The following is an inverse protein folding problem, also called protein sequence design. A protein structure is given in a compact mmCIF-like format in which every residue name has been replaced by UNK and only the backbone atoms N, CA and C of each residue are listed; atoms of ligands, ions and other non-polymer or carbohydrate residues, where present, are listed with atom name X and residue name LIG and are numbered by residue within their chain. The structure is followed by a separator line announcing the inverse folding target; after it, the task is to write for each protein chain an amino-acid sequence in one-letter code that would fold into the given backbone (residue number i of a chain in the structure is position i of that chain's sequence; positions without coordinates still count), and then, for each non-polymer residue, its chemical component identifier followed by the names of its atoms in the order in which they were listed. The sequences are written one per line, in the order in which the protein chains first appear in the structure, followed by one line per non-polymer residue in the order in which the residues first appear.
data_IF_882498354380
#
_entry.id   IF_882498354380
#
_cell.length_a   1.000
_cell.length_b   1.000
_cell.length_c   1.000
_cell.angle_alpha   90.00
_cell.angle_beta   90.00
_cell.angle_gamma   90.00
#
_symmetry.space_group_name_H-M   'P 1'
#
loop_
_entity.id
_entity.type
_entity.pdbx_description
1 polymer ?
#
# COMPACT_ATOMS: atom_id res chain seq x y z
N UNK A 1 7.58 -18.55 13.05
CA UNK A 1 8.56 -18.45 11.79
C UNK A 1 7.15 -18.07 10.56
N UNK A 2 7.55 -16.53 9.90
CA UNK A 2 6.62 -16.47 8.77
C UNK A 2 6.61 -17.44 7.33
N UNK A 3 5.59 -17.74 6.72
CA UNK A 3 5.29 -18.35 5.67
C UNK A 3 5.36 -17.11 4.95
N UNK A 4 4.23 -16.35 4.98
CA UNK A 4 3.43 -15.76 3.55
C UNK A 4 3.37 -14.27 4.01
N UNK A 5 4.17 -13.46 3.55
CA UNK A 5 3.54 -11.71 3.72
C UNK A 5 3.29 -11.11 3.04
N UNK A 6 2.63 -10.04 3.54
CA UNK A 6 1.56 -9.35 2.35
C UNK A 6 2.03 -7.79 2.95
N UNK A 7 2.45 -7.32 2.00
CA UNK A 7 2.96 -5.85 2.06
C UNK A 7 2.14 -5.28 1.39
N UNK A 8 1.19 -4.04 2.01
CA UNK A 8 0.46 -3.26 1.22
C UNK A 8 0.72 -1.38 1.29
N UNK A 9 0.81 -1.11 0.05
CA UNK A 9 1.44 0.25 -0.02
C UNK A 9 0.50 0.47 -1.34
N UNK A 10 0.72 2.06 -0.84
CA UNK A 10 0.08 3.17 -1.82
C UNK A 10 0.50 3.89 -3.02
N UNK A 11 0.81 3.30 -4.21
CA UNK A 11 1.39 3.44 -5.32
C UNK A 11 0.72 4.82 -5.94
N UNK A 12 -0.61 4.83 -6.11
CA UNK A 12 -1.60 5.98 -6.79
C UNK A 12 -1.00 6.77 -6.76
N UNK A 13 -0.96 7.68 -5.81
CA UNK A 13 -1.38 9.04 -5.27
C UNK A 13 0.22 10.13 -4.92
N UNK A 14 1.21 9.58 -5.81
CA UNK A 14 2.56 9.68 -5.65
C UNK A 14 3.45 9.83 -7.01
N UNK A 15 3.85 10.78 -6.93
CA UNK A 15 5.17 10.73 -8.22
C UNK A 15 6.00 10.44 -8.34
N UNK A 16 6.71 10.06 -6.64
CA UNK A 16 7.68 9.31 -6.38
C UNK A 16 7.04 8.69 -4.94
N UNK A 17 7.68 7.51 -4.60
CA UNK A 17 7.18 6.57 -3.95
C UNK A 17 7.57 7.38 -2.40
N UNK A 18 6.96 6.97 -1.51
CA UNK A 18 6.71 7.90 -0.11
C UNK A 18 8.22 7.11 0.35
N UNK A 19 8.72 7.89 1.21
CA UNK A 19 9.67 7.38 2.15
C UNK A 19 9.08 6.21 2.93
N UNK A 20 7.92 6.53 3.22
CA UNK A 20 6.98 4.83 4.01
C UNK A 20 7.01 4.17 3.50
N UNK A 21 6.60 4.17 2.21
CA UNK A 21 6.29 2.89 1.52
C UNK A 21 7.29 2.48 1.19
N UNK A 22 8.92 3.12 0.84
CA UNK A 22 9.84 2.66 0.34
C UNK A 22 10.39 1.85 2.04
N UNK A 23 10.39 2.58 3.41
CA UNK A 23 11.02 1.56 4.19
C UNK A 23 9.99 0.38 4.65
N UNK A 24 8.46 0.63 4.43
CA UNK A 24 8.05 -0.93 4.42
C UNK A 24 8.22 -1.75 3.45
N UNK A 25 9.11 -1.30 2.22
CA UNK A 25 9.22 -2.32 1.47
C UNK A 25 10.54 -3.05 2.02
N UNK A 26 11.65 -2.45 2.07
CA UNK A 26 12.95 -2.68 2.88
C UNK A 26 12.90 -3.54 3.93
N UNK A 27 11.83 -3.54 4.66
CA UNK A 27 11.65 -4.02 5.86
C UNK A 27 10.72 -5.16 5.79
N UNK A 28 10.03 -5.67 4.62
CA UNK A 28 9.20 -6.32 4.44
C UNK A 28 10.29 -7.81 4.07
N UNK A 29 11.13 -7.00 2.64
CA UNK A 29 12.06 -7.78 2.14
C UNK A 29 13.01 -8.19 3.16
N UNK A 30 13.65 -7.72 3.76
CA UNK A 30 14.03 -7.70 5.16
C UNK A 30 13.80 -9.26 5.92
N UNK A 31 12.87 -8.97 6.41
CA UNK A 31 11.72 -10.19 7.19
C UNK A 31 11.59 -11.40 6.16
N UNK A 32 10.85 -11.30 4.84
CA UNK A 32 11.18 -12.35 4.14
C UNK A 32 12.27 -12.96 3.42
N UNK A 33 13.28 -12.76 3.61
CA UNK A 33 14.59 -13.37 3.63
C UNK A 33 14.74 -13.57 4.42
N UNK A 34 14.53 -13.20 5.79
CA UNK A 34 15.22 -13.98 7.35
C UNK A 34 14.31 -15.04 7.29
N UNK A 35 13.29 -15.44 7.10
CA UNK A 35 12.47 -16.27 7.27
C UNK A 35 12.34 -17.17 6.12
N UNK A 36 13.21 -16.87 5.46
CA UNK A 36 12.04 -17.80 3.63
C UNK A 36 10.61 -17.37 3.57
N UNK A 37 10.11 -16.60 3.31
CA UNK A 37 8.77 -16.36 3.13
C UNK A 37 8.86 -15.77 2.17
N UNK A 38 7.22 -15.95 1.27
CA UNK A 38 6.78 -15.45 0.12
C UNK A 38 5.78 -14.09 0.59
N UNK A 39 6.57 -13.36 -0.47
CA UNK A 39 6.07 -11.74 -0.93
C UNK A 39 4.46 -11.56 -1.79
N UNK A 40 3.65 -10.93 -1.08
CA UNK A 40 3.17 -10.46 -1.68
C UNK A 40 3.06 -8.87 -1.44
N UNK A 41 2.94 -8.40 -2.68
CA UNK A 41 2.75 -6.78 -2.49
C UNK A 41 1.56 -6.23 -3.02
N UNK A 42 0.74 -5.97 -2.37
CA UNK A 42 -0.76 -5.03 -2.95
C UNK A 42 -0.61 -3.79 -2.73
N UNK A 43 -1.23 -3.19 -3.86
CA UNK A 43 -1.59 -2.00 -4.14
C UNK A 43 -2.74 -1.91 -4.49
N UNK A 44 -3.88 -0.91 -3.76
CA UNK A 44 -5.26 -0.80 -3.96
C UNK A 44 -5.45 0.67 -4.28
N UNK A 45 -5.88 0.70 -5.41
CA UNK A 45 -6.41 1.94 -6.31
C UNK A 45 -7.88 2.31 -6.22
N UNK A 46 -8.26 3.55 -7.09
CA UNK A 46 -9.81 3.78 -7.26
C UNK A 46 -9.85 4.72 -8.32
N UNK A 47 -10.42 4.46 -9.55
CA UNK A 47 -10.76 5.80 -11.11
C UNK A 47 -11.29 6.73 -9.93
N UNK A 48 -10.74 7.68 -10.30
CA UNK A 48 -11.74 9.12 -9.75
C UNK A 48 -12.67 9.54 -10.85
N UNK A 49 -13.46 9.93 -9.71
CA UNK A 49 -15.24 9.89 -10.50
C UNK A 49 -14.86 11.42 -10.85
N UNK A 50 -14.86 11.57 -12.21
CA UNK A 50 -14.64 12.61 -13.04
C UNK A 50 -16.60 12.78 -13.88
N UNK A 51 -17.39 13.11 -12.82
CA UNK A 51 -18.47 13.97 -13.51
C UNK A 51 -18.19 15.15 -13.92
N UNK A 52 -18.70 15.03 -15.11
CA UNK A 52 -18.63 16.41 -15.70
C UNK A 52 -20.19 16.96 -16.50
N UNK A 53 -21.24 17.72 -15.91
CA UNK A 53 -22.35 17.42 -15.91
C UNK A 53 -22.72 17.99 -17.60
N UNK A 54 -21.63 18.68 -18.09
CA UNK A 54 -22.00 19.09 -19.34
C UNK A 54 -21.67 18.19 -20.50
N UNK A 55 -20.83 17.08 -20.48
CA UNK A 55 -21.36 15.64 -21.26
C UNK A 55 -22.28 14.62 -21.08
N UNK A 56 -22.57 14.11 -22.46
CA UNK A 56 -23.94 13.20 -22.75
C UNK A 56 -23.47 12.13 -22.16
N UNK A 57 -24.28 10.75 -21.88
CA UNK A 57 -24.26 9.75 -20.86
C UNK A 57 -23.30 9.32 -21.92
N UNK A 58 -23.54 9.14 -23.38
CA UNK A 58 -22.44 7.75 -23.71
C UNK A 58 -20.88 8.51 -23.64
N UNK A 59 -20.63 9.70 -24.08
CA UNK A 59 -19.58 10.32 -24.08
C UNK A 59 -18.86 10.68 -22.76
N UNK A 60 -19.86 10.36 -21.36
CA UNK A 60 -19.34 10.53 -20.17
C UNK A 60 -18.78 8.70 -19.96
N UNK A 61 -19.82 7.64 -20.69
CA UNK A 61 -18.86 6.06 -20.86
C UNK A 61 -17.97 6.09 -21.28
N UNK A 62 -17.41 6.61 -22.58
CA UNK A 62 -16.15 6.46 -22.71
C UNK A 62 -15.14 7.11 -22.48
N UNK A 63 -15.48 8.28 -22.23
CA UNK A 63 -14.24 8.68 -21.23
C UNK A 63 -13.60 7.85 -19.41
N UNK A 64 -14.85 7.78 -19.13
CA UNK A 64 -14.97 6.37 -18.18
C UNK A 64 -13.90 5.32 -18.40
N UNK A 65 -14.20 4.74 -19.78
CA UNK A 65 -13.18 3.66 -20.20
C UNK A 65 -11.98 4.04 -20.17
N UNK A 66 -11.89 5.20 -21.37
CA UNK A 66 -10.29 5.81 -21.74
C UNK A 66 -9.60 6.23 -19.76
N UNK A 67 -10.19 6.82 -19.12
CA UNK A 67 -9.87 6.94 -17.74
C UNK A 67 -9.76 5.61 -16.81
N UNK A 68 -9.88 4.57 -16.75
CA UNK A 68 -10.15 3.14 -16.23
C UNK A 68 -8.70 2.48 -16.70
N UNK A 69 -8.52 2.52 -17.96
CA UNK A 69 -7.22 2.07 -19.08
C UNK A 69 -6.41 2.70 -18.28
N UNK A 70 -6.08 3.90 -18.87
CA UNK A 70 -4.94 4.58 -18.08
C UNK A 70 -4.23 4.50 -16.83
N UNK A 71 -5.36 4.40 -16.10
CA UNK A 71 -5.11 4.14 -14.52
C UNK A 71 -4.69 3.18 -14.26
N UNK A 72 -5.26 1.88 -15.00
CA UNK A 72 -4.59 0.15 -14.75
C UNK A 72 -3.13 0.23 -15.37
N UNK A 73 -2.75 0.87 -16.82
CA UNK A 73 -1.85 1.06 -17.25
C UNK A 73 -0.49 2.04 -16.34
N UNK A 74 -1.18 2.93 -15.71
CA UNK A 74 -0.06 3.40 -15.01
C UNK A 74 0.27 2.96 -13.32
N UNK A 75 -0.82 2.48 -12.80
CA UNK A 75 -0.97 1.55 -11.69
C UNK A 75 0.24 0.11 -12.04
N UNK A 76 0.02 -0.41 -13.03
CA UNK A 76 1.23 -1.34 -13.68
C UNK A 76 2.71 -1.26 -13.63
N UNK A 77 2.72 0.30 -14.39
CA UNK A 77 4.16 0.14 -14.73
C UNK A 77 4.70 0.91 -13.00
N UNK A 78 3.80 1.75 -12.11
CA UNK A 78 4.10 1.59 -10.87
C UNK A 78 4.94 0.84 -9.81
N UNK A 79 3.89 -0.29 -10.00
CA UNK A 79 4.02 -1.45 -9.54
C UNK A 79 5.46 -2.36 -10.22
N UNK A 80 5.89 -2.14 -11.48
CA UNK A 80 6.68 -3.00 -12.05
C UNK A 80 8.16 -1.82 -11.25
N UNK A 81 8.19 -0.31 -11.65
CA UNK A 81 8.94 0.34 -11.18
C UNK A 81 9.20 -0.22 -9.51
N UNK A 82 8.27 0.10 -8.73
CA UNK A 82 8.46 -0.30 -7.13
C UNK A 82 9.19 -1.60 -6.90
N UNK A 83 8.87 -2.73 -7.22
CA UNK A 83 9.42 -3.90 -7.12
C UNK A 83 10.74 -4.06 -7.64
N UNK A 84 11.43 -3.12 -8.95
CA UNK A 84 12.47 -2.73 -9.68
C UNK A 84 13.36 -2.48 -8.42
N UNK A 85 13.04 -1.97 -7.23
CA UNK A 85 13.88 -1.27 -6.34
C UNK A 85 13.80 -2.53 -5.79
N UNK A 86 13.76 -4.12 -5.76
CA UNK A 86 13.97 -4.82 -4.84
C UNK A 86 15.32 -6.14 -5.48
N UNK A 87 16.29 -5.62 -5.58
CA UNK A 87 17.14 -6.30 -6.53
C UNK A 87 17.90 -7.16 -5.76
N UNK A 88 18.35 -8.37 -6.61
CA UNK A 88 19.67 -9.27 -6.37
C UNK A 88 19.21 -10.43 -5.44
N UNK A 89 17.44 -10.50 -5.72
CA UNK A 89 17.12 -11.66 -4.45
C UNK A 89 16.09 -12.90 -5.05
N UNK A 90 16.98 -13.95 -4.86
CA UNK A 90 15.75 -14.91 -5.04
C UNK A 90 14.27 -15.56 -4.14
N UNK A 91 13.98 -13.94 -4.22
CA UNK A 91 12.57 -14.39 -3.25
C UNK A 91 11.48 -14.31 -4.09
N UNK A 92 10.70 -15.02 -4.14
CA UNK A 92 9.52 -15.09 -4.76
C UNK A 92 8.46 -14.13 -4.23
N UNK A 93 8.01 -13.20 -5.38
CA UNK A 93 7.28 -11.79 -5.04
C UNK A 93 6.16 -11.85 -5.94
N UNK A 94 5.16 -11.38 -5.76
CA UNK A 94 3.99 -11.49 -6.24
C UNK A 94 3.00 -10.30 -6.16
N UNK A 95 3.19 -9.75 -7.29
CA UNK A 95 2.22 -8.53 -7.19
C UNK A 95 0.59 -8.45 -7.45
N UNK A 96 0.03 -7.16 -6.59
CA UNK A 96 -0.91 -7.47 -6.54
C UNK A 96 -1.80 -6.36 -6.76
N UNK A 97 -2.60 -6.10 -7.84
CA UNK A 97 -3.03 -4.44 -8.30
C UNK A 97 -4.94 -5.10 -7.80
N UNK A 98 -5.37 -3.96 -6.99
CA UNK A 98 -7.00 -4.18 -6.82
C UNK A 98 -7.48 -2.49 -6.93
N UNK A 99 -8.52 -2.75 -7.11
CA UNK A 99 -9.20 -1.62 -6.79
C UNK A 99 -10.62 -1.48 -6.15
N UNK A 100 -10.80 -0.07 -5.55
CA UNK A 100 -11.97 -0.43 -4.46
C UNK A 100 -10.97 0.19 -3.17
N UNK A 101 -11.79 0.66 -2.03
CA UNK A 101 -11.71 0.94 -0.77
C UNK A 101 -10.45 0.16 0.02
N UNK A 102 -9.25 1.33 0.33
CA UNK A 102 -8.29 0.35 0.94
C UNK A 102 -8.29 -0.29 1.89
N UNK A 103 -8.48 -0.08 3.07
CA UNK A 103 -9.58 -0.69 3.96
C UNK A 103 -10.04 -2.03 4.02
N UNK A 104 -11.29 -1.93 3.31
CA UNK A 104 -12.02 -3.36 3.09
C UNK A 104 -10.94 -3.98 2.41
N UNK A 105 -10.64 -3.43 0.86
CA UNK A 105 -10.12 -4.48 0.35
C UNK A 105 -8.81 -5.46 1.04
N UNK A 106 -7.94 -4.37 1.83
CA UNK A 106 -6.63 -5.05 2.19
C UNK A 106 -7.13 -6.08 2.98
N UNK A 107 -8.14 -6.13 4.29
CA UNK A 107 -8.90 -7.12 4.69
C UNK A 107 -9.21 -7.99 3.87
N UNK A 108 -10.00 -8.39 3.09
CA UNK A 108 -10.64 -8.87 2.29
C UNK A 108 -9.14 -9.66 1.30
N UNK A 109 -8.31 -8.93 0.97
CA UNK A 109 -6.68 -9.83 0.76
C UNK A 109 -6.18 -10.49 1.82
N UNK A 110 -6.64 -10.45 2.63
CA UNK A 110 -5.70 -11.06 4.17
C UNK A 110 -6.57 -12.26 3.99
N UNK A 111 -8.00 -11.95 4.19
CA UNK A 111 -8.73 -13.18 3.98
C UNK A 111 -8.94 -14.19 3.00
N UNK A 112 -8.43 -14.08 1.97
CA UNK A 112 -8.13 -14.43 0.91
C UNK A 112 -6.67 -15.59 0.33
N UNK A 113 -5.77 -14.72 1.40
CA UNK A 113 -4.55 -14.71 1.39
C UNK A 113 -3.71 -16.10 2.43
N UNK A 114 -4.28 -15.44 3.21
CA UNK A 114 -4.05 -16.10 4.56
C UNK A 114 -2.64 -15.79 4.83
N UNK A 115 -2.14 -14.62 5.01
CA UNK A 115 -0.91 -13.85 5.55
C UNK A 115 -0.11 -14.12 6.90
N UNK A 116 0.63 -14.52 7.35
CA UNK A 116 1.25 -14.40 8.90
C UNK A 116 1.68 -13.19 9.46
N UNK A 117 2.29 -12.49 7.95
CA UNK A 117 1.89 -10.94 8.58
C UNK A 117 2.01 -9.92 7.53
N UNK A 118 1.29 -9.08 8.10
CA UNK A 118 0.64 -7.71 7.41
C UNK A 118 2.06 -6.83 7.49
N UNK A 119 2.60 -6.33 6.77
CA UNK A 119 3.54 -5.08 6.71
C UNK A 119 2.82 -3.90 5.59
N UNK A 120 2.93 -2.32 6.84
CA UNK A 120 2.15 -1.14 6.04
C UNK A 120 3.02 0.05 6.60
N UNK A 121 3.40 0.65 5.64
CA UNK A 121 3.82 2.06 6.05
C UNK A 121 2.94 3.13 7.05
N UNK A 122 3.75 3.69 7.55
CA UNK A 122 2.99 4.52 8.74
C UNK A 122 2.38 5.61 8.10
N UNK A 123 1.89 6.08 8.10
CA UNK A 123 1.64 7.65 6.63
C UNK A 123 0.79 8.13 7.90
N UNK A 124 2.03 9.79 7.69
CA UNK A 124 1.00 10.96 8.40
C UNK A 124 1.51 12.11 7.09
N UNK A 125 0.33 12.53 6.73
CA UNK A 125 0.84 13.55 5.67
C UNK A 125 0.05 15.01 6.63
N UNK A 126 -0.10 15.12 8.06
CA UNK A 126 -0.48 15.91 8.50
C UNK A 126 0.38 16.24 9.97
N UNK A 127 0.43 17.32 9.87
CA UNK A 127 0.93 18.14 11.10
C UNK A 127 2.10 17.42 12.43
N UNK A 128 3.17 18.36 12.85
CA UNK A 128 4.18 18.13 13.32
C UNK A 128 3.94 17.91 14.94
N UNK A 129 2.14 17.72 14.95
CA UNK A 129 1.62 17.37 15.96
C UNK A 129 1.08 16.22 16.83
N UNK A 130 0.82 15.53 15.84
CA UNK A 130 -0.08 14.06 15.70
C UNK A 130 0.38 13.02 14.91
N UNK A 131 0.96 12.12 16.08
CA UNK A 131 1.54 11.21 15.96
C UNK A 131 0.18 10.65 15.28
N UNK A 132 -0.49 10.93 14.04
CA UNK A 132 -1.91 10.10 14.17
C UNK A 132 -1.23 8.64 13.05
N UNK A 133 -1.78 8.05 13.64
CA UNK A 133 -2.14 6.38 12.40
C UNK A 133 -2.83 6.94 11.31
N UNK A 134 -2.56 6.60 10.43
CA UNK A 134 -3.36 6.74 9.03
C UNK A 134 -4.60 6.23 9.35
N UNK A 135 -5.42 6.98 9.11
CA UNK A 135 -7.17 6.06 9.25
C UNK A 135 -7.32 4.44 8.66
N UNK A 136 -6.28 4.22 8.04
CA UNK A 136 -6.03 2.77 6.94
C UNK A 136 -4.96 2.03 7.77
N UNK A 137 -4.12 2.76 8.32
CA UNK A 137 -3.35 1.97 9.23
C UNK A 137 -3.67 1.38 11.27
N UNK A 138 -4.69 2.42 11.27
CA UNK A 138 -5.78 2.11 12.66
C UNK A 138 -6.71 1.19 12.39
N UNK A 139 -7.05 1.70 11.43
CA UNK A 139 -7.84 0.15 10.63
C UNK A 139 -7.91 -1.16 10.77
N UNK A 140 -6.53 -1.42 9.82
CA UNK A 140 -5.96 -2.82 9.79
C UNK A 140 -5.48 -3.29 11.16
N UNK A 141 -4.62 -2.37 12.04
CA UNK A 141 -3.86 -2.68 13.15
C UNK A 141 -5.51 -3.27 14.23
N UNK A 142 -6.83 -2.79 14.19
CA UNK A 142 -7.86 -2.99 15.15
C UNK A 142 -7.91 -4.63 14.45
N UNK A 143 -8.43 -4.60 12.73
CA UNK A 143 -9.33 -5.47 12.45
C UNK A 143 -8.79 -7.00 11.75
N UNK A 144 -7.04 -7.04 11.35
CA UNK A 144 -6.41 -7.73 10.54
C UNK A 144 -6.37 -8.86 11.61
N UNK A 145 -6.91 -10.40 10.86
CA UNK A 145 -6.79 -11.66 11.80
C UNK A 145 -5.01 -11.83 12.18
N UNK A 146 -4.16 -11.20 11.85
CA UNK A 146 -2.87 -11.56 11.26
C UNK A 146 -2.01 -10.39 11.83
N UNK A 147 -0.71 -11.01 12.36
CA UNK A 147 0.30 -10.07 12.66
C UNK A 147 -0.12 -8.65 12.10
N UNK A 148 0.78 -7.34 12.66
CA UNK A 148 1.24 -6.29 12.18
C UNK A 148 1.92 -5.54 12.15
N UNK A 149 2.96 -5.25 11.19
CA UNK A 149 3.94 -4.56 11.69
C UNK A 149 4.04 -3.22 10.56
N UNK A 150 4.18 -2.18 11.69
CA UNK A 150 3.85 -0.69 11.07
C UNK A 150 5.30 -0.10 10.90
N UNK A 151 5.72 0.36 9.72
CA UNK A 151 7.34 0.60 9.71
C UNK A 151 7.39 2.31 9.31
N UNK A 152 7.92 2.55 10.03
CA UNK A 152 8.27 4.31 9.93
C UNK A 152 9.34 4.23 9.19
N UNK A 153 9.85 5.67 8.35
CA UNK A 153 10.88 5.39 7.45
C UNK A 153 11.99 6.40 8.80
N UNK A 154 13.30 5.98 8.83
CA UNK A 154 14.61 6.34 9.31
C UNK A 154 14.86 7.69 9.63
N UNK A 155 14.65 8.63 10.56
CA UNK A 155 15.00 9.92 10.21
C UNK A 155 14.18 11.32 10.68
N UNK A 156 12.43 10.34 10.73
CA UNK A 156 11.60 10.92 11.46
C UNK A 156 11.55 11.08 12.82
N UNK A 157 12.10 11.96 13.14
CA UNK A 157 12.07 12.12 15.33
C UNK A 157 10.39 11.92 15.67
N UNK A 158 10.33 11.26 16.69
CA UNK A 158 9.20 11.05 17.77
C UNK A 158 9.02 12.18 18.72
N UNK A 159 7.69 13.47 18.05
CA UNK A 159 8.19 14.19 18.94
C UNK A 159 8.47 13.94 20.40
N UNK A 160 8.70 15.24 20.89
CA UNK A 160 9.82 14.47 22.74
C UNK A 160 8.05 14.36 23.82
N UNK A 161 8.37 13.14 24.31
CA UNK A 161 7.32 13.35 25.04
C UNK A 161 7.32 14.15 26.14
N UNK A 162 6.27 14.82 25.92
CA UNK A 162 5.95 15.84 27.14
C UNK A 162 5.40 15.10 28.22
N UNK A 163 6.62 14.73 29.31
CA UNK A 163 6.33 14.63 30.29
C UNK A 163 5.96 15.51 31.33
N UNK A 164 4.53 15.39 31.81
CA UNK A 164 3.88 16.08 32.85
C UNK A 164 3.65 15.40 33.58
#
# INVERSE_FOLDING_TARGET
MYQHILLAVPLQRWEEYSPHALAARDAAVAIAKGSGAQLSVLSVYDYDNVSDPGLSAEMAARYREDLMLRTDSEMETKMKAFLAGIQGHDLPITPLLKTGEPRKMILTMIELLHPDLLVIGSHSKRSVLDVILGGTAAYLLRHAPCSVIMVQPKGEKSPPSTTE
#
